data_IF_508577703588
#
_entry.id   IF_508577703588
#
_cell.length_a   1.000
_cell.length_b   1.000
_cell.length_c   1.000
_cell.angle_alpha   90.00
_cell.angle_beta   90.00
_cell.angle_gamma   90.00
#
_symmetry.space_group_name_H-M   'P 1'
#
loop_
_entity.id
_entity.type
_entity.pdbx_description
1 polymer ?
#
# COMPACT_ATOMS: atom_id res chain seq x y z
N UNK A 1 32.23 -3.74 3.94
CA UNK A 1 31.29 -2.87 3.50
C UNK A 1 30.33 -2.94 4.23
N UNK A 2 30.07 -1.86 4.00
CA UNK A 2 28.85 -0.92 4.91
C UNK A 2 27.98 -2.12 4.78
N UNK A 3 27.05 -2.81 5.39
CA UNK A 3 26.11 -3.22 5.53
C UNK A 3 24.50 -1.90 5.32
N UNK A 4 24.08 -3.09 4.10
CA UNK A 4 22.66 -2.64 3.08
C UNK A 4 21.70 -2.44 4.48
N UNK A 5 21.55 -1.07 5.43
CA UNK A 5 20.47 -1.29 6.21
C UNK A 5 19.17 -0.58 5.53
N UNK A 6 18.14 -0.69 5.25
CA UNK A 6 16.76 -0.41 5.38
C UNK A 6 15.88 0.08 6.44
N UNK A 7 15.98 0.43 7.61
CA UNK A 7 14.76 -0.04 8.34
C UNK A 7 13.72 1.01 8.75
N UNK A 8 13.03 1.79 7.22
CA UNK A 8 12.34 2.09 7.37
C UNK A 8 11.48 1.57 6.49
N UNK A 9 12.14 1.25 5.05
CA UNK A 9 11.49 0.51 4.22
C UNK A 9 11.03 -0.53 4.83
N UNK A 10 11.71 -1.76 5.72
CA UNK A 10 11.36 -3.04 6.32
C UNK A 10 10.33 -3.24 7.43
N UNK A 11 10.49 -1.94 8.22
CA UNK A 11 8.97 -1.98 8.51
C UNK A 11 7.68 -1.34 8.38
N UNK A 12 7.80 -0.67 6.96
CA UNK A 12 7.10 -0.64 6.29
C UNK A 12 6.41 -1.86 5.27
N UNK A 13 7.37 -2.71 4.97
CA UNK A 13 6.61 -4.23 4.29
C UNK A 13 6.27 -4.53 5.20
N UNK A 14 7.20 -5.09 6.19
CA UNK A 14 6.13 -6.10 7.37
C UNK A 14 4.69 -5.54 7.93
N UNK A 15 4.67 -4.23 8.46
CA UNK A 15 3.44 -3.59 8.23
C UNK A 15 2.36 -4.28 6.37
N UNK A 16 3.21 -3.68 5.70
CA UNK A 16 2.03 -4.35 4.49
C UNK A 16 1.81 -5.56 4.12
N UNK A 17 2.67 -6.36 4.28
CA UNK A 17 3.40 -8.10 4.40
C UNK A 17 1.48 -8.32 5.07
N UNK A 18 1.58 -7.57 6.41
CA UNK A 18 0.43 -8.28 7.52
C UNK A 18 -0.95 -7.68 7.11
N UNK A 19 -1.27 -6.58 6.70
CA UNK A 19 -2.10 -5.83 5.95
C UNK A 19 -2.37 -6.55 4.58
N UNK A 20 -1.58 -7.17 3.96
CA UNK A 20 -2.15 -8.15 2.84
C UNK A 20 -2.54 -9.63 3.16
N UNK A 21 -2.34 -10.05 3.82
CA UNK A 21 -2.85 -11.15 4.50
C UNK A 21 -3.79 -11.24 4.97
N UNK A 22 -4.36 -10.17 5.61
CA UNK A 22 -5.42 -9.94 6.33
C UNK A 22 -6.28 -9.64 5.20
N UNK A 23 -5.98 -8.81 4.45
CA UNK A 23 -7.21 -8.43 3.36
C UNK A 23 -7.51 -10.06 2.31
N UNK A 24 -6.68 -10.75 2.10
CA UNK A 24 -6.43 -12.28 1.51
C UNK A 24 -7.36 -12.93 2.50
N UNK A 25 -7.39 -13.19 3.97
CA UNK A 25 -7.93 -14.01 4.28
C UNK A 25 -9.50 -13.43 4.46
N UNK A 26 -9.97 -11.96 4.31
CA UNK A 26 -11.11 -11.56 4.46
C UNK A 26 -12.36 -11.77 3.03
N UNK A 27 -10.76 -12.03 1.91
CA UNK A 27 -11.67 -12.48 0.85
C UNK A 27 -12.08 -14.35 0.38
N UNK A 28 -10.89 -14.97 1.42
CA UNK A 28 -10.88 -16.38 1.34
C UNK A 28 -12.52 -16.62 2.31
N UNK A 29 -12.22 -15.72 3.93
CA UNK A 29 -13.84 -15.85 4.12
C UNK A 29 -14.78 -15.50 3.69
N UNK A 30 -14.98 -15.06 2.87
CA UNK A 30 -16.37 -14.28 2.07
C UNK A 30 -16.86 -15.54 1.35
N UNK A 31 -15.67 -16.18 0.27
CA UNK A 31 -16.08 -16.90 -0.59
C UNK A 31 -16.13 -18.40 0.24
N UNK A 32 -15.43 -18.45 1.39
CA UNK A 32 -16.41 -19.68 2.26
C UNK A 32 -17.73 -19.51 2.37
N UNK A 33 -18.28 -18.74 2.77
CA UNK A 33 -19.55 -18.09 3.48
C UNK A 33 -20.57 -17.93 2.44
N UNK A 34 -20.36 -18.08 0.89
CA UNK A 34 -20.79 -18.10 -0.69
C UNK A 34 -20.92 -19.01 -1.13
N UNK A 35 -20.72 -20.75 -0.29
CA UNK A 35 -20.62 -22.01 -0.40
C UNK A 35 -19.69 -22.54 -1.24
N UNK A 36 -18.15 -21.77 -1.05
CA UNK A 36 -16.57 -22.25 -1.68
C UNK A 36 -16.37 -21.47 -3.13
N UNK A 37 -16.79 -20.10 -3.51
CA UNK A 37 -16.60 -19.54 -4.64
C UNK A 37 -15.41 -19.85 -5.07
N UNK A 38 -14.78 -20.23 -6.55
CA UNK A 38 -13.57 -20.64 -6.76
C UNK A 38 -13.24 -19.36 -7.77
N UNK A 39 -13.83 -19.02 -8.32
CA UNK A 39 -13.81 -17.86 -9.70
C UNK A 39 -14.38 -16.46 -9.25
N UNK A 40 -14.35 -15.44 -10.10
CA UNK A 40 -15.35 -13.87 -9.64
C UNK A 40 -15.35 -13.53 -8.25
N UNK A 41 -16.50 -12.80 -8.14
CA UNK A 41 -17.08 -12.02 -7.59
C UNK A 41 -18.24 -12.86 -6.92
N UNK A 42 -19.35 -13.68 -8.12
CA UNK A 42 -20.50 -14.33 -7.51
C UNK A 42 -21.66 -13.48 -7.24
N UNK A 43 -21.58 -12.06 -8.19
CA UNK A 43 -22.67 -10.68 -8.13
C UNK A 43 -23.11 -10.50 -6.52
N UNK A 44 -21.63 -10.55 -5.58
CA UNK A 44 -21.53 -10.60 -4.32
C UNK A 44 -21.28 -9.20 -4.21
N UNK A 45 -21.74 -7.83 -3.57
CA UNK A 45 -20.94 -6.79 -3.69
C UNK A 45 -19.59 -6.23 -2.47
N UNK A 46 -19.81 -7.39 -1.74
CA UNK A 46 -19.11 -7.13 -0.62
C UNK A 46 -17.44 -8.15 -0.62
N UNK A 47 -17.69 -9.26 -1.93
CA UNK A 47 -16.93 -9.98 -2.14
C UNK A 47 -16.03 -9.40 -3.46
N UNK A 48 -16.61 -8.42 -4.22
CA UNK A 48 -16.24 -7.25 -4.77
C UNK A 48 -15.26 -6.46 -3.95
N UNK A 49 -15.87 -5.92 -3.35
CA UNK A 49 -15.02 -4.61 -2.61
C UNK A 49 -14.01 -5.34 -1.54
N UNK A 50 -14.10 -6.49 -1.23
CA UNK A 50 -12.59 -7.30 -0.68
C UNK A 50 -11.70 -7.49 -1.67
N UNK A 51 -12.21 -8.00 -2.58
CA UNK A 51 -11.43 -8.65 -3.88
C UNK A 51 -10.56 -7.44 -4.11
N UNK A 52 -11.23 -5.69 -4.33
CA UNK A 52 -10.69 -4.70 -5.05
C UNK A 52 -9.35 -3.75 -3.90
N UNK A 53 -10.23 -4.37 -2.71
CA UNK A 53 -9.10 -3.73 -1.39
C UNK A 53 -7.44 -4.52 -1.27
N UNK A 54 -7.87 -5.73 -1.42
CA UNK A 54 -6.64 -7.11 -1.97
C UNK A 54 -5.70 -6.55 -3.19
N UNK A 55 -6.21 -6.23 -4.41
CA UNK A 55 -6.20 -6.40 -5.82
C UNK A 55 -5.22 -4.72 -5.32
N UNK A 56 -6.13 -3.72 -4.55
CA UNK A 56 -5.29 -2.06 -4.95
C UNK A 56 -3.93 -2.00 -4.07
N UNK A 57 -3.93 -3.30 -2.97
CA UNK A 57 -2.33 -3.12 -1.86
C UNK A 57 -1.60 -3.60 -2.80
N UNK A 58 -1.58 -4.67 -3.49
CA UNK A 58 -0.78 -5.55 -4.85
C UNK A 58 -0.33 -4.90 -5.72
N UNK A 59 -1.28 -3.61 -5.98
CA UNK A 59 -0.90 -3.31 -7.34
C UNK A 59 -0.23 -1.72 -7.06
N UNK A 60 -0.08 -1.73 -5.67
CA UNK A 60 0.64 -0.16 -5.81
C UNK A 60 1.42 0.09 -4.27
N UNK A 61 1.61 -1.05 -3.44
CA UNK A 61 2.49 -1.15 -2.59
C UNK A 61 4.04 -2.02 -3.30
N UNK A 62 4.32 -2.34 -4.38
CA UNK A 62 5.21 -2.65 -4.40
C UNK A 62 6.61 -1.45 -5.22
N UNK A 63 5.42 -0.89 -5.78
CA UNK A 63 5.94 0.48 -6.35
C UNK A 63 6.54 1.60 -5.13
N UNK A 64 5.56 1.55 -4.46
CA UNK A 64 6.27 1.99 -3.00
C UNK A 64 7.04 1.79 -2.60
N UNK A 65 6.80 0.58 -2.05
CA UNK A 65 8.27 0.17 -1.54
C UNK A 65 9.81 0.31 -2.18
N UNK A 66 9.73 -0.04 -3.72
CA UNK A 66 10.69 0.29 -4.57
C UNK A 66 11.17 1.17 -4.34
N UNK A 67 9.90 2.42 -4.64
CA UNK A 67 10.60 4.07 -4.38
C UNK A 67 11.24 4.76 -2.82
N UNK A 68 10.19 4.02 -1.91
CA UNK A 68 11.05 4.66 -0.41
C UNK A 68 12.35 3.42 -0.12
N UNK A 69 12.29 2.09 -0.63
CA UNK A 69 14.04 1.53 -0.63
C UNK A 69 15.16 2.49 -1.04
N UNK A 70 14.87 2.90 -2.59
CA UNK A 70 15.55 3.87 -3.50
C UNK A 70 16.01 5.20 -2.85
N UNK A 71 15.30 5.85 -2.17
CA UNK A 71 15.07 7.22 -1.59
C UNK A 71 15.66 7.04 -0.23
N UNK A 72 15.60 5.67 0.70
CA UNK A 72 16.08 5.64 2.08
C UNK A 72 18.39 4.83 1.33
N UNK A 73 18.30 4.02 0.44
CA UNK A 73 19.30 3.87 0.05
C UNK A 73 20.09 4.97 -0.65
N UNK A 74 19.85 6.29 -1.47
CA UNK A 74 20.30 7.24 -1.78
C UNK A 74 20.21 8.20 -0.46
N UNK A 75 19.45 7.66 0.94
CA UNK A 75 20.14 8.67 2.06
C UNK A 75 19.17 10.37 2.44
N UNK A 76 18.02 9.63 1.92
CA UNK A 76 16.68 10.42 2.23
C UNK A 76 16.69 10.74 3.86
N UNK A 77 16.16 11.87 4.32
CA UNK A 77 16.34 12.21 5.37
C UNK A 77 14.82 11.13 5.78
N UNK A 78 15.20 11.03 6.97
CA UNK A 78 14.38 9.99 8.15
C UNK A 78 12.90 10.65 7.75
N UNK A 79 13.22 11.85 8.78
CA UNK A 79 11.96 12.48 8.83
C UNK A 79 10.69 12.66 7.38
N UNK A 80 11.43 12.53 6.28
CA UNK A 80 10.83 12.84 5.32
C UNK A 80 9.92 10.80 4.55
N UNK A 81 10.88 10.11 4.63
CA UNK A 81 10.78 8.38 4.52
C UNK A 81 9.88 8.25 5.54
N UNK A 82 9.73 8.19 7.25
CA UNK A 82 8.80 8.52 8.06
C UNK A 82 7.16 8.95 7.68
N UNK A 83 7.50 10.34 7.07
CA UNK A 83 6.16 10.81 6.67
C UNK A 83 5.77 10.10 5.52
N UNK A 84 6.11 9.72 4.53
CA UNK A 84 5.74 9.03 3.10
C UNK A 84 5.08 7.44 3.97
N UNK A 85 6.42 6.44 4.64
CA UNK A 85 5.71 5.38 4.79
C UNK A 85 4.33 5.72 6.08
N UNK A 86 4.35 6.73 7.06
CA UNK A 86 3.40 6.46 7.70
C UNK A 86 2.05 7.25 7.14
N UNK A 87 2.16 7.99 6.13
CA UNK A 87 0.99 8.53 5.80
C UNK A 87 0.36 7.22 4.15
N UNK A 88 1.28 6.89 3.60
CA UNK A 88 0.82 5.27 2.97
C UNK A 88 0.06 3.98 3.79
N UNK A 89 0.66 4.08 5.02
CA UNK A 89 0.34 3.10 5.06
C UNK A 89 -1.34 3.42 6.45
N UNK A 90 -1.16 4.23 6.84
CA UNK A 90 -2.28 5.06 7.48
C UNK A 90 -3.46 5.05 6.31
N UNK A 91 -2.77 5.09 5.31
CA UNK A 91 -3.89 5.51 3.77
C UNK A 91 -3.96 4.08 3.41
N UNK A 92 -3.41 3.09 3.47
CA UNK A 92 -3.92 1.58 3.38
C UNK A 92 -4.86 1.02 4.36
N UNK A 93 -4.87 1.12 5.31
CA UNK A 93 -5.77 0.77 6.69
C UNK A 93 -6.91 1.58 6.67
N UNK A 94 -7.18 2.88 6.01
CA UNK A 94 -8.45 3.52 5.79
C UNK A 94 -9.23 2.44 4.77
N UNK A 95 -7.93 2.56 3.25
CA UNK A 95 -8.87 1.86 2.54
C UNK A 95 -9.34 0.30 2.63
N UNK A 96 -8.77 -0.37 3.73
CA UNK A 96 -9.20 -1.37 3.74
C UNK A 96 -10.51 -1.22 4.74
N UNK A 97 -10.50 -0.25 5.87
CA UNK A 97 -11.80 -0.06 6.89
C UNK A 97 -12.89 0.36 6.23
N UNK A 98 -12.83 1.34 4.94
CA UNK A 98 -13.94 2.10 3.96
C UNK A 98 -14.77 0.91 3.37
N UNK A 99 -14.31 -0.63 3.55
CA UNK A 99 -15.61 -1.17 2.68
C UNK A 99 -16.44 -2.25 4.11
N UNK A 100 -16.48 -1.26 5.25
CA UNK A 100 -17.17 -1.65 6.25
C UNK A 100 -18.06 -0.37 6.78
N UNK A 101 -17.30 0.71 6.37
CA UNK A 101 -18.04 2.08 6.81
C UNK A 101 -18.99 2.39 5.71
N UNK A 102 -18.71 1.89 4.74
CA UNK A 102 -19.79 2.21 3.17
C UNK A 102 -18.93 4.13 3.28
N UNK A 103 -18.31 4.91 4.12
CA UNK A 103 -18.22 6.14 3.70
C UNK A 103 -17.19 6.65 2.62
N UNK A 104 -17.61 7.07 1.75
CA UNK A 104 -17.05 7.34 0.21
C UNK A 104 -15.66 8.38 0.72
N UNK A 105 -15.59 9.66 1.45
CA UNK A 105 -14.47 10.46 2.27
C UNK A 105 -13.21 9.59 2.34
N UNK A 106 -13.21 8.52 3.43
CA UNK A 106 -12.56 7.18 3.42
C UNK A 106 -11.41 7.29 2.59
N UNK A 107 -12.51 6.34 1.50
CA UNK A 107 -11.95 6.50 -0.31
C UNK A 107 -11.38 7.18 -0.87
N UNK A 108 -11.49 8.39 -0.63
CA UNK A 108 -11.16 9.43 -1.56
C UNK A 108 -9.45 10.01 -0.73
N UNK A 109 -9.52 9.59 0.35
CA UNK A 109 -8.55 10.12 0.86
C UNK A 109 -7.38 9.50 1.14
N UNK A 110 -7.77 7.85 1.00
CA UNK A 110 -6.54 7.11 0.80
C UNK A 110 -6.14 6.98 -0.69
N UNK A 111 -6.96 7.16 -1.92
CA UNK A 111 -6.39 7.36 -2.94
C UNK A 111 -5.57 8.79 -3.46
N UNK A 112 -6.21 9.70 -2.78
CA UNK A 112 -5.45 10.93 -3.07
C UNK A 112 -3.79 10.88 -2.13
N UNK A 113 -3.70 10.37 -1.01
CA UNK A 113 -2.72 10.04 -0.15
C UNK A 113 -1.78 9.31 -0.77
N UNK A 114 -2.00 8.18 -1.55
CA UNK A 114 -1.30 7.18 -2.58
C UNK A 114 -0.64 8.26 -4.07
N UNK A 115 -1.27 8.78 -4.04
CA UNK A 115 -0.58 9.73 -5.29
C UNK A 115 -0.02 10.66 -5.03
N UNK A 116 -0.61 11.44 -4.16
CA UNK A 116 0.59 12.71 -3.47
C UNK A 116 1.99 12.23 -3.34
N UNK A 117 2.03 10.62 -2.60
CA UNK A 117 3.25 9.67 -2.43
C UNK A 117 3.68 9.17 -3.68
N UNK A 118 3.26 8.55 -4.59
CA UNK A 118 3.72 8.26 -5.64
C UNK A 118 4.82 9.94 -6.52
N UNK A 119 3.81 10.73 -6.77
CA UNK A 119 4.34 11.79 -6.84
C UNK A 119 5.04 12.59 -6.62
N UNK A 120 5.17 12.34 -5.00
CA UNK A 120 6.52 13.10 -4.30
C UNK A 120 7.59 12.34 -4.25
N UNK A 121 7.83 11.04 -4.00
CA UNK A 121 8.51 10.15 -4.36
C UNK A 121 9.07 9.91 -5.74
N UNK A 122 8.55 9.89 -6.73
CA UNK A 122 8.78 10.19 -8.27
C UNK A 122 9.76 11.45 -8.46
N UNK A 123 9.02 12.59 -8.00
CA UNK A 123 9.95 13.70 -8.12
C UNK A 123 11.41 14.09 -7.18
N UNK A 124 10.85 13.38 -6.18
CA UNK A 124 12.44 13.49 -5.19
C UNK A 124 13.35 12.53 -6.12
N UNK A 125 13.15 11.25 -6.64
CA UNK A 125 14.00 10.33 -7.27
C UNK A 125 14.60 10.92 -8.35
N UNK A 126 13.65 11.62 -9.04
CA UNK A 126 14.28 12.10 -10.27
C UNK A 126 14.94 13.09 -10.49
N UNK A 127 14.73 14.23 -9.01
CA UNK A 127 15.39 15.71 -8.46
C UNK A 127 17.21 14.72 -8.57
N UNK A 128 17.21 13.53 -7.40
CA UNK A 128 18.34 13.73 -6.84
C UNK A 128 19.38 12.97 -8.27
N UNK A 129 18.72 11.93 -8.75
CA UNK A 129 19.48 11.34 -9.78
C UNK A 129 19.78 11.65 -11.34
N UNK A 130 18.48 12.74 -11.85
CA UNK A 130 18.43 13.41 -13.00
C UNK A 130 20.18 13.70 -13.65
N UNK A 131 20.53 14.56 -12.74
CA UNK A 131 21.53 14.78 -13.19
C UNK A 131 23.03 14.51 -12.42
N UNK A 132 22.78 13.20 -12.26
CA UNK A 132 24.29 12.03 -11.41
C UNK A 132 24.56 11.30 -12.06
N UNK A 133 24.11 11.11 -13.63
CA UNK A 133 24.62 10.29 -15.20
C UNK A 133 25.65 10.98 -15.83
#
# INVERSE_FOLDING_TARGET
MAEINLPITSILTGGLIILLVMLSAMVTARRARLGGIEFGDAQDETLRARIRAHGNLIEIAPMVLIAIALMEYAGASSTLLLGFAGVFFIGRILHALRMYLGNPYIGLFSIISQHVICLGAGAWLLKHFLFSI
#
